data_IF_256832597158
#
_entry.id   IF_256832597158
#
_cell.length_a   1.000
_cell.length_b   1.000
_cell.length_c   1.000
_cell.angle_alpha   90.00
_cell.angle_beta   90.00
_cell.angle_gamma   90.00
#
_symmetry.space_group_name_H-M   'P 1'
#
loop_
_entity.id
_entity.type
_entity.pdbx_description
1 polymer ?
#
# COMPACT_ATOMS: atom_id res chain seq x y z
N UNK A 1 -26.21 31.72 9.93
CA UNK A 1 -26.52 30.45 10.01
C UNK A 1 -25.76 29.68 8.34
N UNK A 2 -26.22 30.84 7.09
CA UNK A 2 -26.00 30.01 6.04
C UNK A 2 -24.29 29.55 5.86
N UNK A 3 -23.30 30.07 6.87
CA UNK A 3 -21.79 29.93 6.77
C UNK A 3 -22.00 28.22 7.70
N UNK A 4 -23.05 28.38 8.32
CA UNK A 4 -22.78 26.83 8.94
C UNK A 4 -22.71 25.75 7.78
N UNK A 5 -23.79 26.05 7.12
CA UNK A 5 -24.11 24.64 5.89
C UNK A 5 -22.97 24.75 5.02
N UNK A 6 -22.24 25.80 4.90
CA UNK A 6 -21.24 25.46 3.95
C UNK A 6 -19.91 24.79 4.98
N UNK A 7 -19.49 25.25 6.10
CA UNK A 7 -18.45 24.27 6.95
C UNK A 7 -18.60 22.50 6.56
N UNK A 8 -19.87 22.50 7.24
CA UNK A 8 -20.24 21.01 6.75
C UNK A 8 -20.31 20.36 5.71
N UNK A 9 -20.20 20.97 4.18
CA UNK A 9 -20.25 20.24 3.36
C UNK A 9 -18.35 20.15 3.21
N UNK A 10 -18.05 21.06 4.01
CA UNK A 10 -16.55 21.06 3.76
C UNK A 10 -15.71 19.79 4.54
N UNK A 11 -16.35 19.44 5.47
CA UNK A 11 -15.86 18.34 6.46
C UNK A 11 -16.36 17.29 5.62
N UNK A 12 -17.45 16.99 5.48
CA UNK A 12 -18.05 15.85 4.96
C UNK A 12 -17.16 15.78 3.44
N UNK A 13 -16.65 16.50 2.44
CA UNK A 13 -15.35 15.89 1.72
C UNK A 13 -13.90 15.33 2.15
N UNK A 14 -13.73 16.02 3.29
CA UNK A 14 -12.48 15.52 3.79
C UNK A 14 -12.89 14.17 4.57
N UNK A 15 -13.92 13.79 5.04
CA UNK A 15 -14.43 12.63 5.41
C UNK A 15 -14.60 11.52 4.15
N UNK A 16 -14.02 11.80 2.68
CA UNK A 16 -14.20 10.90 2.08
C UNK A 16 -12.56 10.74 1.31
N UNK A 17 -11.81 11.77 1.60
CA UNK A 17 -10.71 11.42 1.21
C UNK A 17 -9.84 10.13 1.36
N UNK A 18 -9.39 9.61 2.38
CA UNK A 18 -8.70 8.89 3.09
C UNK A 18 -8.95 7.39 3.23
N UNK A 19 -10.37 6.71 2.49
CA UNK A 19 -10.58 5.77 3.37
C UNK A 19 -10.57 4.43 2.74
N UNK A 20 -9.53 4.65 1.63
CA UNK A 20 -9.61 2.99 0.30
C UNK A 20 -8.77 2.18 1.79
N UNK A 21 -7.48 2.18 1.96
CA UNK A 21 -6.90 1.35 2.65
C UNK A 21 -6.61 1.68 4.18
N UNK A 22 -7.98 0.77 4.88
CA UNK A 22 -8.23 1.04 6.35
C UNK A 22 -7.75 -0.04 7.13
N UNK A 23 -6.53 -0.54 6.94
CA UNK A 23 -5.67 -1.29 7.85
C UNK A 23 -4.83 -0.56 9.13
N UNK A 24 -5.37 -1.26 10.23
CA UNK A 24 -4.61 -0.70 11.61
C UNK A 24 -3.56 -1.42 11.76
N UNK A 25 -2.03 -1.01 12.26
CA UNK A 25 -1.19 -1.43 12.54
C UNK A 25 -0.39 -1.59 11.47
N UNK A 26 0.59 -2.48 10.81
CA UNK A 26 1.60 -2.35 9.75
C UNK A 26 0.63 -3.46 9.05
N UNK A 27 0.50 -3.03 7.02
CA UNK A 27 0.54 -3.86 6.33
C UNK A 27 1.42 -3.51 5.19
N UNK A 28 1.68 -4.75 4.58
CA UNK A 28 2.39 -4.64 3.53
C UNK A 28 0.97 -5.29 2.02
N UNK A 29 1.08 -4.41 1.31
CA UNK A 29 0.10 -4.44 0.41
C UNK A 29 1.04 -4.60 -0.78
N UNK A 30 0.97 -6.03 -2.08
CA UNK A 30 1.58 -5.83 -2.96
C UNK A 30 0.21 -5.80 -4.40
N UNK A 31 0.37 -4.17 -5.13
CA UNK A 31 -0.20 -4.47 -6.14
C UNK A 31 -0.32 -4.27 -7.48
N UNK A 32 -0.45 -5.41 -7.95
CA UNK A 32 -0.53 -5.93 -9.16
C UNK A 32 -1.89 -6.27 -10.26
N UNK A 33 -1.07 -6.38 -11.58
CA UNK A 33 -2.62 -6.70 -12.82
C UNK A 33 -2.51 -8.04 -13.04
N UNK A 34 -3.47 -8.75 -13.33
CA UNK A 34 -3.80 -9.86 -13.80
C UNK A 34 -3.12 -10.54 -15.02
N UNK A 35 -2.87 -9.83 -16.18
CA UNK A 35 -1.87 -9.95 -16.62
C UNK A 35 -0.90 -10.44 -16.27
N UNK A 36 -0.17 -9.99 -15.03
CA UNK A 36 1.37 -10.05 -14.63
C UNK A 36 1.32 -10.64 -13.52
N UNK A 37 0.18 -11.77 -13.54
CA UNK A 37 0.43 -12.87 -12.20
C UNK A 37 1.92 -13.17 -12.22
N UNK A 38 2.08 -13.84 -13.59
CA UNK A 38 3.38 -15.14 -13.16
C UNK A 38 5.03 -13.92 -12.44
N UNK A 39 4.67 -12.68 -12.51
CA UNK A 39 5.94 -11.61 -12.02
C UNK A 39 5.21 -11.04 -10.42
N UNK A 40 3.97 -11.67 -9.97
CA UNK A 40 3.80 -11.38 -8.30
C UNK A 40 5.20 -11.45 -7.76
N UNK A 41 5.32 -11.00 -6.37
CA UNK A 41 6.38 -10.47 -5.88
C UNK A 41 6.15 -12.47 -4.22
N UNK A 42 6.62 -13.18 -5.23
CA UNK A 42 6.41 -14.54 -4.64
C UNK A 42 6.96 -14.48 -2.90
N UNK A 43 7.97 -13.94 -2.50
CA UNK A 43 8.57 -13.87 -1.33
C UNK A 43 8.02 -12.81 -0.44
N UNK A 44 6.74 -12.48 -0.76
CA UNK A 44 6.33 -11.79 0.31
C UNK A 44 5.86 -12.16 1.28
N UNK A 45 5.73 -13.19 1.31
CA UNK A 45 4.74 -14.43 2.09
C UNK A 45 5.97 -14.57 3.40
N UNK A 46 6.64 -14.07 2.81
CA UNK A 46 8.45 -14.22 4.30
C UNK A 46 8.21 -13.48 4.67
N UNK A 47 8.18 -12.42 4.58
CA UNK A 47 7.86 -10.77 5.41
C UNK A 47 7.27 -11.17 6.88
N UNK A 48 7.79 -11.39 8.02
CA UNK A 48 7.14 -11.40 8.74
C UNK A 48 6.79 -10.20 9.86
N UNK A 49 5.66 -10.37 10.58
CA UNK A 49 5.60 -9.23 11.69
C UNK A 49 4.85 -8.06 10.43
N UNK A 50 4.18 -8.37 9.78
CA UNK A 50 3.14 -7.41 8.81
C UNK A 50 1.98 -8.24 8.43
N UNK A 51 1.19 -7.44 8.34
CA UNK A 51 -0.09 -8.33 7.62
C UNK A 51 -0.02 -7.64 6.07
N UNK A 52 0.04 -9.10 5.37
CA UNK A 52 0.35 -8.62 3.87
C UNK A 52 -0.87 -9.26 3.03
N UNK A 53 -0.79 -8.37 1.82
CA UNK A 53 -2.08 -8.21 1.13
C UNK A 53 -1.93 -8.33 -0.41
N UNK A 54 -2.65 -8.86 -1.06
CA UNK A 54 -2.04 -8.92 -2.78
C UNK A 54 -3.75 -8.59 -3.26
N UNK A 55 -3.74 -7.61 -3.87
CA UNK A 55 -4.66 -6.56 -4.65
C UNK A 55 -4.18 -6.72 -6.26
N UNK A 56 -5.44 -7.03 -7.16
CA UNK A 56 -4.88 -7.00 -8.59
C UNK A 56 -5.78 -5.56 -8.54
N UNK A 57 -5.13 -4.88 -9.19
CA UNK A 57 -5.83 -2.95 -10.26
C UNK A 57 -7.06 -3.52 -10.97
N UNK A 58 -7.40 -4.53 -11.53
CA UNK A 58 -8.14 -4.60 -12.14
C UNK A 58 -9.33 -4.79 -11.20
N UNK A 59 -9.68 -5.31 -10.67
CA UNK A 59 -10.46 -5.50 -9.40
C UNK A 59 -11.76 -4.08 -9.24
N UNK A 60 -10.78 -3.44 -9.23
CA UNK A 60 -10.81 -1.87 -8.45
C UNK A 60 -10.41 -0.89 -9.08
N UNK A 61 -10.62 0.10 -10.16
CA UNK A 61 -10.15 1.09 -11.10
C UNK A 61 -9.73 1.78 -10.41
N UNK A 62 -10.17 2.47 -9.30
CA UNK A 62 -9.63 3.56 -8.18
C UNK A 62 -8.39 3.01 -7.56
N UNK A 63 -8.00 1.99 -7.77
CA UNK A 63 -6.71 1.60 -6.80
C UNK A 63 -5.60 2.43 -7.31
N UNK A 64 -5.98 2.24 -9.04
CA UNK A 64 -4.73 2.73 -9.65
C UNK A 64 -4.27 4.14 -9.31
N UNK A 65 -5.34 4.83 -9.29
CA UNK A 65 -5.62 6.59 -9.17
C UNK A 65 -5.40 6.97 -7.87
N UNK A 66 -6.15 5.92 -7.01
CA UNK A 66 -6.08 6.69 -5.57
C UNK A 66 -4.62 6.86 -4.88
N UNK A 67 -3.95 5.38 -4.97
CA UNK A 67 -2.60 4.95 -4.48
C UNK A 67 -1.26 5.05 -5.26
N UNK A 68 -1.68 5.79 -6.52
CA UNK A 68 -0.66 6.41 -7.89
C UNK A 68 -0.04 5.11 -8.16
N UNK A 69 -0.38 4.18 -8.29
CA UNK A 69 -0.40 2.79 -8.84
C UNK A 69 0.22 3.01 -10.24
N UNK A 70 1.88 3.52 -10.81
CA UNK A 70 2.22 3.88 -11.92
C UNK A 70 2.88 2.63 -12.64
N UNK A 71 2.95 1.47 -11.84
CA UNK A 71 3.96 0.38 -12.78
C UNK A 71 3.55 -1.37 -11.90
N UNK A 72 3.56 -1.97 -12.20
CA UNK A 72 3.16 -3.51 -11.70
C UNK A 72 4.18 -4.24 -11.61
N UNK A 73 4.16 -5.22 -11.09
CA UNK A 73 4.09 -4.63 -9.04
C UNK A 73 4.35 -3.99 -8.94
N UNK A 74 3.73 -2.97 -8.21
CA UNK A 74 4.10 -2.36 -6.81
C UNK A 74 3.54 -2.75 -5.52
N UNK A 75 4.80 -2.61 -4.36
CA UNK A 75 4.30 -3.22 -3.37
C UNK A 75 4.65 -1.68 -2.16
N UNK A 76 3.61 -2.01 -1.70
CA UNK A 76 3.84 -0.22 -0.89
C UNK A 76 3.44 -1.07 0.77
N UNK A 77 4.41 -0.33 1.81
CA UNK A 77 4.12 -0.15 3.26
C UNK A 77 3.42 0.47 3.87
N UNK A 78 2.51 -0.18 4.68
CA UNK A 78 1.95 0.92 5.63
C UNK A 78 1.93 0.91 7.06
N UNK A 79 1.70 1.71 7.44
CA UNK A 79 1.05 2.42 9.13
C UNK A 79 0.34 2.87 9.33
N UNK A 80 -0.56 2.38 9.91
CA UNK A 80 -1.77 2.70 10.09
C UNK A 80 -2.78 3.63 8.96
N UNK A 81 -2.27 2.53 7.60
CA UNK A 81 -3.21 3.21 6.60
C UNK A 81 -2.27 4.57 5.82
N UNK A 82 -1.36 4.66 6.87
CA UNK A 82 -0.47 5.89 6.08
C UNK A 82 0.72 5.32 5.06
N UNK A 83 1.16 5.48 3.72
CA UNK A 83 2.32 5.15 3.17
C UNK A 83 3.49 5.48 4.15
N UNK A 84 4.71 4.45 4.32
CA UNK A 84 5.88 4.35 4.80
C UNK A 84 6.52 4.54 3.96
N UNK A 85 6.69 3.11 3.07
CA UNK A 85 8.02 3.32 1.50
C UNK A 85 6.93 2.38 0.69
N UNK A 86 7.24 2.10 -0.78
CA UNK A 86 7.10 1.97 -1.55
C UNK A 86 8.21 0.88 -2.51
N UNK A 87 8.00 -0.27 -2.97
CA UNK A 87 8.99 -0.64 -4.44
C UNK A 87 7.96 -0.68 -5.26
N UNK A 88 8.61 0.12 -6.57
CA UNK A 88 8.03 0.11 -7.88
C UNK A 88 8.84 -0.52 -8.89
N UNK A 89 8.27 -1.56 -9.63
CA UNK A 89 8.58 -2.74 -10.30
C UNK A 89 8.89 -1.93 -11.84
N UNK A 90 10.00 -2.18 -12.36
CA UNK A 90 10.36 -0.72 -13.47
C UNK A 90 10.14 -1.72 -14.89
N UNK A 91 11.03 -1.36 -15.90
CA UNK A 91 10.43 -2.53 -17.54
C UNK A 91 9.91 -3.92 -17.29
N UNK A 92 11.00 -4.34 -16.59
CA UNK A 92 10.84 -5.78 -16.23
C UNK A 92 9.35 -6.44 -16.07
N UNK A 93 8.78 -4.85 -15.26
CA UNK A 93 7.28 -5.29 -14.60
C UNK A 93 7.50 -6.86 -14.09
N UNK A 94 8.68 -6.76 -12.95
CA UNK A 94 8.56 -7.77 -11.71
C UNK A 94 9.98 -6.78 -10.80
N UNK A 95 9.63 -7.49 -9.13
CA UNK A 95 10.08 -6.58 -8.48
C UNK A 95 11.47 -7.63 -7.76
N UNK A 96 12.83 -6.86 -7.82
CA UNK A 96 14.06 -7.39 -7.59
C UNK A 96 14.22 -7.56 -6.56
N UNK A 97 13.85 -6.71 -5.10
CA UNK A 97 14.18 -6.61 -4.16
C UNK A 97 14.33 -7.47 -2.86
N UNK A 98 15.22 -7.82 -2.41
CA UNK A 98 14.95 -8.85 -1.46
C UNK A 98 14.46 -9.11 -0.35
N UNK A 99 13.68 -9.52 0.27
CA UNK A 99 12.73 -9.62 1.11
C UNK A 99 13.31 -9.35 2.39
N UNK A 100 14.32 -9.35 2.48
CA UNK A 100 15.35 -9.24 3.93
C UNK A 100 15.50 -7.54 4.03
N UNK A 101 15.57 -7.05 2.74
CA UNK A 101 15.47 -5.53 2.80
C UNK A 101 13.89 -4.93 3.36
N UNK A 102 13.02 -5.87 3.09
CA UNK A 102 11.68 -5.05 3.18
C UNK A 102 11.52 -5.34 4.49
N UNK A 103 12.31 -6.58 5.14
CA UNK A 103 12.08 -6.90 6.25
C UNK A 103 12.86 -5.82 7.80
N UNK A 104 13.25 -5.07 6.71
CA UNK A 104 14.69 -3.99 7.70
C UNK A 104 13.14 -2.99 7.91
N UNK A 105 12.60 -2.53 6.63
CA UNK A 105 11.67 -1.55 6.73
C UNK A 105 10.66 -1.78 7.69
N UNK A 106 9.95 -3.06 7.67
CA UNK A 106 8.97 -3.73 8.77
C UNK A 106 9.45 -3.58 10.44
N UNK A 107 10.94 -4.09 10.52
CA UNK A 107 11.17 -3.98 11.79
C UNK A 107 11.74 -2.81 12.11
N UNK A 108 11.88 -1.74 11.17
CA UNK A 108 12.43 -0.05 12.01
C UNK A 108 10.82 0.18 12.57
N UNK A 109 9.73 -0.17 11.86
CA UNK A 109 8.06 -0.19 12.15
C UNK A 109 8.00 -0.81 13.95
N UNK A 110 8.32 -1.77 13.66
CA UNK A 110 8.09 -2.73 14.85
C UNK A 110 9.01 -2.03 15.91
N UNK A 111 10.13 -1.51 15.96
CA UNK A 111 11.01 -1.47 17.16
C UNK A 111 12.03 -2.60 17.36
N UNK A 112 11.61 -3.84 16.00
CA UNK A 112 12.36 -5.35 16.51
C UNK A 112 13.92 -5.22 16.37
N UNK A 113 14.61 -4.12 15.66
CA UNK A 113 15.48 -4.32 15.63
C UNK A 113 16.54 -2.97 16.58
N UNK A 114 16.36 -3.02 17.60
CA UNK A 114 16.33 -1.99 18.83
C UNK A 114 17.48 -2.72 19.05
N UNK A 115 17.80 -3.44 18.86
CA UNK A 115 18.88 -4.79 20.07
C UNK A 115 19.89 -5.30 18.43
#
# INVERSE_FOLDING_TARGET
MKKLGLILIIIALFAFSPEKIKTKGIALIEYNAKFNESNAYSDIKRVKDVKVISLWIDDDASLKSDEGIRSVPTMILYKNGKEVKRWEAGLSMSLDVPYIEIQKEVDKLTGANKF
#
